data_IF_797558531577
#
_entry.id   IF_797558531577
#
_cell.length_a   1.000
_cell.length_b   1.000
_cell.length_c   1.000
_cell.angle_alpha   90.00
_cell.angle_beta   90.00
_cell.angle_gamma   90.00
#
_symmetry.space_group_name_H-M   'P 1'
#
loop_
_entity.id
_entity.type
_entity.pdbx_description
1 polymer ?
#
# COMPACT_ATOMS: atom_id res chain seq x y z
N UNK A 1 9.79 -10.19 -6.59
CA UNK A 1 7.75 -9.54 -6.71
C UNK A 1 7.63 -10.60 -5.25
N UNK A 2 8.14 -9.79 -3.86
CA UNK A 2 8.05 -10.20 -2.46
C UNK A 2 6.99 -9.24 -1.45
N UNK A 3 6.18 -8.40 -2.35
CA UNK A 3 4.77 -7.97 -1.58
C UNK A 3 4.26 -9.10 -0.50
N UNK A 4 4.06 -8.51 0.73
CA UNK A 4 3.21 -9.09 1.74
C UNK A 4 1.87 -8.66 1.64
N UNK A 5 1.88 -7.12 1.51
CA UNK A 5 0.66 -6.36 1.58
C UNK A 5 0.17 -5.68 -0.23
N UNK A 6 -0.93 -4.99 0.07
CA UNK A 6 -1.44 -4.47 -1.31
C UNK A 6 -2.54 -3.37 -0.90
N UNK A 7 -2.90 -2.41 -1.39
CA UNK A 7 -4.28 -1.36 -0.96
C UNK A 7 -4.16 -0.05 -2.01
N UNK A 8 -5.15 0.21 -2.04
CA UNK A 8 -5.58 1.35 -2.76
C UNK A 8 -5.53 3.04 -1.77
N UNK A 9 -5.09 3.58 -2.42
CA UNK A 9 -4.48 4.75 -1.49
C UNK A 9 -5.80 6.13 -1.29
N UNK A 10 -6.94 5.47 -2.41
CA UNK A 10 -8.00 6.53 -2.17
C UNK A 10 -8.70 5.64 -1.54
N UNK A 11 -8.83 4.56 -0.87
CA UNK A 11 -9.74 3.57 0.08
C UNK A 11 -9.33 3.87 1.08
N UNK A 12 -8.19 4.14 1.34
CA UNK A 12 -7.80 4.66 2.76
C UNK A 12 -8.05 5.82 3.72
N UNK A 13 -9.24 6.02 4.11
CA UNK A 13 -9.69 7.41 4.98
C UNK A 13 -8.92 8.10 6.22
N UNK A 14 -8.04 7.08 6.98
CA UNK A 14 -7.15 7.23 7.65
C UNK A 14 -5.50 7.55 7.35
N UNK A 15 -5.14 8.71 7.90
CA UNK A 15 -3.78 9.02 7.67
C UNK A 15 -2.64 8.30 8.45
N UNK A 16 -3.40 7.45 9.76
CA UNK A 16 -2.60 7.33 10.90
C UNK A 16 -2.96 5.46 10.54
N UNK A 17 -3.29 5.10 9.26
CA UNK A 17 -2.97 3.57 8.68
C UNK A 17 -2.00 3.47 8.89
N UNK A 18 -1.55 2.14 9.40
CA UNK A 18 -0.27 1.90 9.86
C UNK A 18 0.44 1.08 8.17
N UNK A 19 -0.79 0.87 7.47
CA UNK A 19 -0.31 0.49 6.08
C UNK A 19 0.68 1.59 5.01
N UNK A 20 0.97 2.91 6.16
CA UNK A 20 1.40 3.89 5.42
C UNK A 20 3.04 3.86 5.66
N UNK A 21 3.53 3.09 6.97
CA UNK A 21 4.39 3.09 7.33
C UNK A 21 5.33 1.84 6.74
N UNK A 22 5.20 0.91 5.57
CA UNK A 22 5.27 -0.28 4.84
C UNK A 22 5.79 0.30 3.41
N UNK A 23 7.33 -0.30 3.36
CA UNK A 23 8.19 0.11 2.18
C UNK A 23 7.10 -0.30 0.93
N UNK A 24 7.04 0.66 0.14
CA UNK A 24 6.32 0.51 -1.36
C UNK A 24 7.30 -0.48 -2.45
N UNK A 25 6.83 -1.68 -2.71
CA UNK A 25 7.89 -2.23 -3.82
C UNK A 25 7.26 -2.06 -4.90
N UNK A 26 5.71 -1.97 -5.08
CA UNK A 26 5.60 -1.74 -6.76
C UNK A 26 4.44 -1.12 -6.60
N UNK A 27 3.69 -0.21 -7.57
CA UNK A 27 2.07 0.11 -7.98
C UNK A 27 2.11 -0.38 -9.13
N UNK A 28 0.63 -0.74 -9.27
CA UNK A 28 0.48 -1.34 -11.03
C UNK A 28 -1.43 -0.62 -10.61
N UNK A 29 -1.76 0.13 -11.67
CA UNK A 29 -2.87 1.05 -11.56
C UNK A 29 -3.05 1.87 -10.22
N UNK A 30 -3.97 1.66 -9.77
CA UNK A 30 -4.79 2.16 -8.30
C UNK A 30 -4.68 1.08 -7.07
N UNK A 31 -3.45 0.29 -7.65
CA UNK A 31 -3.30 -0.91 -6.23
C UNK A 31 -1.48 -0.46 -5.77
N UNK A 32 -0.85 -0.60 -4.70
CA UNK A 32 -0.11 -0.25 -4.06
C UNK A 32 0.25 -1.76 -3.50
N UNK A 33 1.38 -1.99 -3.65
CA UNK A 33 2.46 -3.12 -3.11
C UNK A 33 3.26 -3.38 -1.93
N UNK A 34 3.43 -3.58 -1.25
CA UNK A 34 3.92 -2.80 0.11
C UNK A 34 4.72 -4.45 0.80
N UNK A 35 5.90 -4.61 1.45
CA UNK A 35 6.84 -5.47 2.35
C UNK A 35 5.65 -5.42 3.27
#
# INVERSE_FOLDING_TARGET
GGALYFYNPAKIYSKYNWIWSRPIINRIGAHVFAL
#
